data_IF_427455782905
#
_entry.id   IF_427455782905
#
_cell.length_a   1.000
_cell.length_b   1.000
_cell.length_c   1.000
_cell.angle_alpha   90.00
_cell.angle_beta   90.00
_cell.angle_gamma   90.00
#
_symmetry.space_group_name_H-M   'P 1'
#
loop_
_entity.id
_entity.type
_entity.pdbx_description
1 polymer ?
#
# COMPACT_ATOMS: atom_id res chain seq x y z
N UNK A 1 8.18 -12.98 -11.95
CA UNK A 1 8.16 -12.40 -10.86
C UNK A 1 7.54 -10.70 -11.60
N UNK A 2 6.53 -10.07 -11.41
CA UNK A 2 5.73 -9.18 -12.20
C UNK A 2 5.96 -8.21 -11.50
N UNK A 3 6.17 -6.67 -11.38
CA UNK A 3 6.34 -5.25 -11.31
C UNK A 3 5.03 -4.22 -10.73
N UNK A 4 5.15 -3.65 -10.20
CA UNK A 4 4.38 -2.73 -9.56
C UNK A 4 5.07 -1.74 -9.17
N UNK A 5 4.58 -0.60 -9.97
CA UNK A 5 4.95 0.87 -9.37
C UNK A 5 4.87 1.49 -8.05
N UNK A 6 6.15 1.73 -7.19
CA UNK A 6 5.60 2.74 -6.22
C UNK A 6 4.93 3.78 -6.21
N UNK A 7 4.61 4.33 -5.75
CA UNK A 7 4.25 5.54 -5.86
C UNK A 7 5.23 6.45 -4.71
N UNK A 8 5.97 5.96 -3.42
CA UNK A 8 6.99 7.14 -3.27
C UNK A 8 7.62 7.85 -3.64
N UNK A 9 7.87 8.08 -4.38
CA UNK A 9 9.40 8.59 -5.75
C UNK A 9 8.24 10.15 -5.56
N UNK A 10 6.76 10.03 -6.33
CA UNK A 10 5.58 11.11 -6.71
C UNK A 10 5.47 11.67 -5.23
N UNK A 11 6.07 11.45 -4.36
CA UNK A 11 5.51 12.01 -3.15
C UNK A 11 6.90 13.14 -2.78
N UNK A 12 7.95 12.91 -3.21
CA UNK A 12 9.02 13.44 -2.73
C UNK A 12 9.36 13.13 -2.43
N UNK A 13 9.14 11.61 -1.71
CA UNK A 13 9.54 10.55 -0.92
C UNK A 13 11.29 10.00 -1.43
N UNK A 14 12.65 10.08 -0.86
CA UNK A 14 13.49 9.84 -1.39
C UNK A 14 14.71 8.64 0.01
N UNK A 15 14.41 7.95 0.32
CA UNK A 15 15.86 7.11 1.33
C UNK A 15 17.09 7.36 0.99
N UNK A 16 17.74 8.06 0.08
CA UNK A 16 18.52 8.54 -0.45
C UNK A 16 19.41 9.36 0.11
N UNK A 17 18.81 10.75 -0.46
CA UNK A 17 19.10 11.96 0.16
C UNK A 17 17.98 13.00 -0.01
N UNK A 18 18.04 14.03 0.83
CA UNK A 18 16.95 15.38 0.72
C UNK A 18 16.97 16.05 -0.59
N UNK A 19 18.27 16.26 -1.02
CA UNK A 19 18.61 16.71 -2.20
C UNK A 19 17.31 15.86 -3.34
N UNK A 20 17.57 14.42 -3.67
CA UNK A 20 16.55 13.65 -4.18
C UNK A 20 15.14 13.77 -4.16
N UNK A 21 14.96 14.26 -3.04
CA UNK A 21 13.39 14.33 -2.33
C UNK A 21 12.77 16.02 -2.72
N UNK A 22 13.39 16.64 -2.86
CA UNK A 22 13.25 18.06 -3.39
C UNK A 22 13.04 17.93 -5.03
N UNK A 23 14.27 17.53 -5.34
CA UNK A 23 13.85 17.31 -7.34
C UNK A 23 12.68 16.62 -7.82
N UNK A 24 12.41 15.44 -6.99
CA UNK A 24 11.16 14.47 -7.12
C UNK A 24 9.79 15.44 -6.85
N UNK A 25 10.02 15.80 -5.80
CA UNK A 25 8.92 16.89 -5.58
C UNK A 25 8.65 18.09 -6.28
N UNK A 26 9.81 18.48 -6.53
CA UNK A 26 9.17 19.70 -7.77
C UNK A 26 9.12 19.18 -8.83
N UNK A 27 9.41 18.02 -9.46
CA UNK A 27 9.25 17.24 -10.89
C UNK A 27 8.03 17.02 -10.38
N UNK A 28 7.44 16.21 -9.52
CA UNK A 28 6.39 15.50 -9.41
C UNK A 28 4.83 16.67 -8.77
N UNK A 29 4.65 17.57 -8.57
CA UNK A 29 3.98 18.60 -8.08
C UNK A 29 3.25 18.81 -9.21
N UNK A 30 3.25 18.30 -10.88
CA UNK A 30 2.53 18.63 -11.89
C UNK A 30 1.75 16.86 -12.27
N UNK A 31 0.95 16.75 -11.76
CA UNK A 31 0.46 14.97 -11.93
C UNK A 31 0.74 14.75 -13.08
N UNK A 32 0.89 15.73 -14.01
CA UNK A 32 0.94 14.98 -15.91
C UNK A 32 1.98 14.69 -15.78
N UNK A 33 3.46 14.61 -15.13
CA UNK A 33 4.72 14.43 -14.77
C UNK A 33 4.56 13.00 -14.52
N UNK A 34 3.50 12.41 -13.32
CA UNK A 34 3.34 11.57 -12.61
C UNK A 34 2.83 10.76 -14.24
N UNK A 35 1.50 10.95 -14.46
CA UNK A 35 0.88 10.02 -15.43
C UNK A 35 1.59 10.02 -16.75
N UNK A 36 2.90 10.70 -17.26
CA UNK A 36 3.57 10.17 -17.97
C UNK A 36 5.05 9.18 -17.60
N UNK A 37 5.11 9.06 -16.50
CA UNK A 37 5.82 8.01 -16.18
C UNK A 37 4.95 6.69 -15.68
N UNK A 38 3.38 6.61 -15.68
CA UNK A 38 2.89 5.39 -15.06
C UNK A 38 2.64 5.24 -16.24
N UNK A 39 2.11 5.88 -17.59
CA UNK A 39 2.01 5.37 -18.63
C UNK A 39 3.11 4.80 -19.92
N UNK A 40 4.05 5.21 -19.48
CA UNK A 40 5.50 4.77 -19.91
C UNK A 40 6.05 3.08 -18.80
N UNK A 41 5.46 3.03 -17.87
CA UNK A 41 5.44 2.11 -17.26
C UNK A 41 4.32 0.46 -17.62
N UNK A 42 3.29 0.99 -17.63
CA UNK A 42 2.63 0.16 -18.57
C UNK A 42 2.77 -0.20 -19.65
N UNK A 43 3.61 0.76 -20.73
CA UNK A 43 3.86 0.18 -21.81
C UNK A 43 5.17 -0.90 -21.96
N UNK A 44 5.37 -0.46 -20.91
CA UNK A 44 6.48 -1.61 -20.14
C UNK A 44 6.52 -2.50 -20.15
N UNK A 45 5.47 -2.62 -19.73
CA UNK A 45 4.71 -4.29 -19.37
C UNK A 45 4.58 -4.17 -17.53
N UNK A 46 4.73 -3.20 -16.89
CA UNK A 46 4.64 -3.12 -15.61
C UNK A 46 3.01 -3.75 -15.39
N UNK A 47 2.59 -4.18 -14.09
CA UNK A 47 1.28 -4.69 -13.75
C UNK A 47 0.08 -4.24 -13.06
N UNK A 48 1.05 -3.09 -12.20
CA UNK A 48 -0.10 -2.28 -11.26
C UNK A 48 1.08 -1.27 -10.26
N UNK A 49 -0.15 -0.70 -10.07
CA UNK A 49 0.54 1.12 -8.83
C UNK A 49 0.02 0.40 -7.69
N UNK A 50 0.83 1.10 -7.05
CA UNK A 50 0.73 1.33 -5.64
C UNK A 50 -0.15 2.58 -5.38
N UNK A 51 -0.97 2.82 -4.37
CA UNK A 51 -1.95 4.24 -4.05
C UNK A 51 -2.08 3.94 -3.27
N UNK A 52 -2.47 5.09 -2.27
CA UNK A 52 -3.04 5.80 -1.29
C UNK A 52 -4.01 7.18 -1.48
N UNK A 53 -4.50 7.56 -0.32
CA UNK A 53 -4.87 8.71 -0.24
C UNK A 53 -4.21 10.12 -0.02
N UNK A 54 -3.06 10.23 -0.48
CA UNK A 54 -2.30 11.41 -0.40
C UNK A 54 -3.37 12.49 -1.11
N UNK A 55 -2.91 13.76 -1.11
CA UNK A 55 -4.03 14.90 -2.18
C UNK A 55 -3.16 14.50 -3.28
N UNK A 56 -1.79 15.01 -3.55
CA UNK A 56 -1.12 14.72 -5.03
C UNK A 56 -1.82 13.56 -5.63
N UNK A 57 -1.63 12.03 -5.21
CA UNK A 57 -2.44 11.04 -5.55
C UNK A 57 -4.10 11.25 -5.81
N UNK A 58 -4.47 11.59 -5.34
CA UNK A 58 -6.03 11.91 -5.57
C UNK A 58 -5.96 13.08 -6.55
N UNK A 59 -5.24 13.92 -6.88
CA UNK A 59 -5.11 14.56 -8.18
C UNK A 59 -4.77 14.15 -9.38
N UNK A 60 -3.76 13.46 -9.22
CA UNK A 60 -2.89 12.27 -10.04
C UNK A 60 -4.66 11.42 -10.85
N UNK A 61 -4.80 10.83 -9.76
CA UNK A 61 -6.03 9.80 -9.73
C UNK A 61 -7.31 10.39 -10.39
N UNK A 62 -7.50 11.94 -10.65
CA UNK A 62 -8.81 12.49 -10.84
C UNK A 62 -8.06 12.83 -12.52
N UNK A 63 -6.72 13.09 -12.71
CA UNK A 63 -6.42 13.34 -14.15
C UNK A 63 -5.87 12.24 -15.01
N UNK A 64 -6.25 10.70 -14.27
CA UNK A 64 -5.90 10.01 -15.09
C UNK A 64 -7.28 9.58 -15.60
N UNK A 65 -8.39 9.42 -14.58
CA UNK A 65 -10.01 9.28 -15.06
C UNK A 65 -10.27 9.95 -15.97
N UNK A 66 -10.02 11.20 -16.34
CA UNK A 66 -10.19 11.98 -17.71
C UNK A 66 -9.37 11.84 -18.92
N UNK A 67 -8.18 11.34 -18.66
CA UNK A 67 -7.27 11.06 -20.06
C UNK A 67 -7.58 9.54 -20.65
N UNK A 68 -7.73 8.88 -19.72
CA UNK A 68 -7.82 6.98 -19.64
C UNK A 68 -6.98 6.74 -21.20
N UNK A 69 -6.03 7.01 -21.02
CA UNK A 69 -4.98 6.79 -22.62
C UNK A 69 -4.93 5.01 -22.18
N UNK A 70 -4.85 4.21 -20.90
CA UNK A 70 -3.81 3.20 -20.50
C UNK A 70 -4.70 2.59 -19.33
N UNK A 71 -4.85 1.51 -19.34
CA UNK A 71 -5.42 0.67 -18.18
C UNK A 71 -4.19 -0.07 -17.43
N UNK A 72 -4.48 0.18 -15.41
CA UNK A 72 -2.81 -0.29 -15.13
C UNK A 72 -4.38 -1.50 -13.74
N UNK A 73 -3.82 -2.45 -12.94
CA UNK A 73 -4.09 -2.59 -12.07
C UNK A 73 -3.47 -1.67 -10.96
N UNK A 74 -4.49 -1.24 -9.78
CA UNK A 74 -4.13 -0.31 -8.73
C UNK A 74 -4.35 -1.34 -7.71
N UNK A 75 -2.93 -1.34 -6.45
CA UNK A 75 -3.32 -1.90 -5.13
C UNK A 75 -3.35 -0.71 -4.33
N UNK A 76 -4.34 -0.50 -3.27
CA UNK A 76 -4.48 0.32 -2.71
C UNK A 76 -3.96 0.11 -1.57
N UNK A 77 -2.81 1.15 -0.34
CA UNK A 77 -2.64 1.24 0.89
C UNK A 77 -2.99 2.06 1.50
N UNK A 78 -4.29 1.57 2.26
CA UNK A 78 -5.18 2.13 3.36
C UNK A 78 -5.19 1.63 4.76
N UNK A 79 -5.44 2.79 6.14
CA UNK A 79 -5.76 4.05 5.74
C UNK A 79 -4.23 5.06 5.61
N UNK A 80 -4.52 6.19 5.24
CA UNK A 80 -3.25 7.29 4.97
C UNK A 80 -3.29 7.69 5.86
N UNK A 81 -2.08 6.87 6.60
CA UNK A 81 -1.98 7.23 8.13
C UNK A 81 -1.57 8.59 8.80
N UNK A 82 -0.43 8.96 7.73
CA UNK A 82 0.41 10.07 7.87
C UNK A 82 -0.40 11.33 7.73
N UNK A 83 -1.54 11.30 7.01
CA UNK A 83 -2.67 12.38 6.73
C UNK A 83 -3.46 12.47 7.81
N UNK A 84 -3.90 11.39 8.46
CA UNK A 84 -4.69 11.91 9.96
C UNK A 84 -3.69 12.35 11.13
N UNK A 85 -2.56 11.37 11.11
CA UNK A 85 -1.70 12.49 12.45
C UNK A 85 -1.66 13.71 11.67
N UNK A 86 -1.02 14.04 10.41
CA UNK A 86 -0.82 15.67 10.82
C UNK A 86 -2.15 16.65 11.15
N UNK A 87 -3.23 15.93 10.46
CA UNK A 87 -5.04 16.45 10.55
C UNK A 87 -4.75 16.69 11.81
N UNK A 88 -4.74 15.95 13.04
CA UNK A 88 -5.13 15.89 14.19
C UNK A 88 -3.97 16.40 15.06
N UNK A 89 -2.62 16.54 14.60
CA UNK A 89 -1.80 18.18 15.04
C UNK A 89 -2.28 19.15 14.64
N UNK A 90 -2.59 19.33 13.33
CA UNK A 90 -2.96 20.61 12.76
C UNK A 90 -4.01 21.26 13.10
N UNK A 91 -5.07 20.43 13.78
CA UNK A 91 -6.66 21.17 13.61
C UNK A 91 -7.19 20.35 14.92
N UNK A 92 -6.48 19.38 15.30
CA UNK A 92 -7.77 18.34 16.68
C UNK A 92 -8.45 17.38 15.13
N UNK A 93 -9.00 16.76 16.53
CA UNK A 93 -10.04 15.80 16.41
C UNK A 93 -11.15 16.43 15.37
N UNK A 94 -12.01 17.55 15.10
CA UNK A 94 -12.82 18.16 14.44
C UNK A 94 -12.25 18.16 13.33
N UNK A 95 -11.17 18.50 12.95
CA UNK A 95 -10.09 18.79 11.71
C UNK A 95 -10.30 17.38 10.82
N UNK A 96 -9.81 16.22 11.84
CA UNK A 96 -9.93 14.83 11.36
C UNK A 96 -11.32 14.51 10.48
N UNK A 97 -12.25 14.95 11.62
CA UNK A 97 -13.56 14.55 10.94
C UNK A 97 -13.85 15.50 9.82
N UNK A 98 -14.13 16.50 9.58
CA UNK A 98 -14.47 17.19 8.95
C UNK A 98 -13.36 16.70 7.01
N UNK A 99 -12.09 16.42 7.13
CA UNK A 99 -11.37 16.04 6.27
C UNK A 99 -12.22 14.66 5.53
N UNK A 100 -12.36 13.90 6.45
CA UNK A 100 -12.92 12.29 6.80
C UNK A 100 -14.50 12.79 6.19
N UNK A 101 -15.50 13.54 6.30
CA UNK A 101 -16.51 13.81 5.81
C UNK A 101 -16.43 14.62 4.20
N UNK A 102 -15.05 15.34 4.03
CA UNK A 102 -14.99 16.32 2.89
C UNK A 102 -14.53 15.51 1.64
N UNK A 103 -13.72 14.42 1.87
CA UNK A 103 -13.25 12.99 1.23
C UNK A 103 -14.95 11.96 0.83
N UNK A 104 -15.24 11.94 1.89
CA UNK A 104 -16.46 10.58 1.80
C UNK A 104 -18.30 11.09 0.83
N UNK A 105 -18.09 12.09 0.56
CA UNK A 105 -19.29 13.03 -0.11
C UNK A 105 -20.40 12.97 0.54
N UNK A 106 -21.24 13.75 0.86
CA UNK A 106 -22.63 13.53 1.91
C UNK A 106 -23.43 12.70 1.97
N UNK A 107 -23.62 12.06 0.57
CA UNK A 107 -24.39 10.62 0.21
C UNK A 107 -23.73 9.63 1.15
N UNK A 108 -22.42 9.28 1.21
CA UNK A 108 -21.99 7.89 2.02
C UNK A 108 -21.84 8.65 3.41
N UNK A 109 -21.71 10.06 3.63
CA UNK A 109 -21.79 10.33 5.00
C UNK A 109 -22.85 10.71 5.73
N UNK A 110 -24.25 10.39 4.98
CA UNK A 110 -25.45 10.23 6.29
C UNK A 110 -25.63 8.73 7.20
N UNK A 111 -25.60 8.07 6.09
CA UNK A 111 -25.69 6.53 6.65
C UNK A 111 -24.23 5.82 7.73
N UNK A 112 -23.12 6.56 7.14
CA UNK A 112 -21.94 5.94 7.78
C UNK A 112 -21.62 6.58 9.27
N UNK A 113 -21.88 7.75 9.35
CA UNK A 113 -21.93 8.74 10.65
C UNK A 113 -22.88 8.38 11.87
N UNK A 114 -24.47 8.28 10.51
CA UNK A 114 -25.20 7.18 11.60
C UNK A 114 -24.88 6.10 12.08
N UNK A 115 -24.53 5.47 11.50
CA UNK A 115 -23.24 3.79 12.23
C UNK A 115 -22.52 4.00 12.90
N UNK A 116 -21.81 4.88 13.01
CA UNK A 116 -20.40 5.22 13.75
C UNK A 116 -20.65 5.80 14.47
N UNK A 117 -22.20 6.63 15.36
CA UNK A 117 -22.59 7.06 16.19
C UNK A 117 -23.02 6.09 16.89
N UNK A 118 -23.65 5.14 16.54
CA UNK A 118 -24.29 4.05 17.17
C UNK A 118 -23.35 3.52 17.59
N UNK A 119 -22.04 3.16 16.74
CA UNK A 119 -21.26 2.08 17.24
C UNK A 119 -20.32 2.49 18.10
N UNK A 120 -20.16 4.12 18.38
CA UNK A 120 -19.43 4.60 19.10
C UNK A 120 -20.12 4.67 20.52
N UNK A 121 -20.99 4.85 20.59
CA UNK A 121 -22.04 4.37 22.12
C UNK A 121 -21.97 2.89 22.46
N UNK A 122 -21.89 2.01 21.32
CA UNK A 122 -21.72 0.35 21.89
C UNK A 122 -20.42 0.28 21.97
N UNK A 123 -19.37 1.00 21.77
CA UNK A 123 -18.13 0.95 21.92
C UNK A 123 -17.16 0.15 21.08
N UNK A 124 -18.12 -0.38 20.02
CA UNK A 124 -17.96 -0.96 18.89
C UNK A 124 -16.74 -0.01 17.85
N UNK A 125 -15.42 -0.02 17.93
CA UNK A 125 -14.11 0.84 17.86
C UNK A 125 -13.80 -0.13 16.49
N UNK A 126 -14.13 -1.46 16.57
CA UNK A 126 -13.13 -2.14 15.28
C UNK A 126 -14.66 -1.85 13.95
N UNK A 127 -15.68 -2.06 14.11
CA UNK A 127 -16.75 -1.21 13.19
C UNK A 127 -16.33 -0.20 12.78
N UNK A 128 -16.10 1.10 13.59
CA UNK A 128 -15.92 2.41 13.19
C UNK A 128 -14.78 2.41 12.40
N UNK A 129 -13.49 1.29 12.72
CA UNK A 129 -12.35 1.59 11.94
C UNK A 129 -12.45 1.33 10.77
N UNK A 130 -13.49 0.10 10.52
CA UNK A 130 -13.56 -0.56 9.04
C UNK A 130 -14.02 0.24 8.04
N UNK A 131 -15.46 0.62 8.44
CA UNK A 131 -16.47 1.78 8.20
C UNK A 131 -15.25 2.88 7.61
N UNK A 132 -14.02 3.46 8.17
CA UNK A 132 -13.00 4.25 7.82
C UNK A 132 -12.65 4.12 6.13
N UNK A 133 -12.82 2.37 5.89
CA UNK A 133 -11.98 2.14 5.03
C UNK A 133 -12.82 2.56 3.53
N UNK A 134 -14.23 2.38 3.68
CA UNK A 134 -15.18 2.83 2.67
C UNK A 134 -15.13 4.29 2.68
N UNK A 135 -14.94 5.42 2.96
CA UNK A 135 -14.66 6.36 2.91
C UNK A 135 -13.21 6.84 2.58
N UNK A 136 -11.91 6.17 2.84
CA UNK A 136 -11.15 6.14 2.06
C UNK A 136 -11.08 6.10 0.93
N UNK A 137 -11.42 4.65 0.28
CA UNK A 137 -12.04 4.02 -0.55
C UNK A 137 -12.52 5.24 -1.47
N UNK A 138 -13.80 5.62 -1.24
CA UNK A 138 -13.83 6.10 -1.75
C UNK A 138 -13.73 7.57 -3.05
N UNK A 139 -13.16 7.89 -3.28
CA UNK A 139 -12.13 8.72 -4.70
C UNK A 139 -12.10 7.37 -5.17
N UNK A 140 -11.22 6.22 -5.52
CA UNK A 140 -10.71 5.25 -5.97
C UNK A 140 -11.71 4.81 -6.98
N UNK A 141 -13.41 5.00 -6.79
CA UNK A 141 -14.22 4.32 -7.41
C UNK A 141 -14.36 4.47 -9.09
N UNK A 142 -14.77 3.22 -9.74
CA UNK A 142 -14.14 3.55 -11.08
C UNK A 142 -12.68 3.34 -12.01
N UNK A 143 -12.15 2.61 -10.80
CA UNK A 143 -10.88 2.30 -11.45
C UNK A 143 -10.62 1.06 -11.06
N UNK A 144 -9.54 0.45 -11.78
CA UNK A 144 -9.29 -1.18 -11.25
C UNK A 144 -9.15 -1.61 -10.40
N UNK A 145 -9.31 -2.08 -9.19
CA UNK A 145 -8.72 -1.90 -7.66
C UNK A 145 -8.18 -3.52 -7.61
N UNK A 146 -7.27 -3.91 -7.41
CA UNK A 146 -6.65 -4.98 -7.45
C UNK A 146 -6.63 -6.04 -6.38
N UNK A 147 -6.62 -5.34 -4.92
CA UNK A 147 -6.42 -4.91 -3.95
C UNK A 147 -6.08 -4.24 -2.91
N UNK A 148 -7.06 -4.10 -1.85
CA UNK A 148 -6.97 -3.58 -0.93
C UNK A 148 -5.96 -3.58 0.02
N UNK A 149 -4.86 -3.27 0.53
CA UNK A 149 -3.77 -3.35 1.45
C UNK A 149 -3.82 -3.01 3.01
N UNK A 150 -3.89 -3.14 3.69
CA UNK A 150 -3.64 -2.72 5.43
C UNK A 150 -2.79 -2.17 6.06
N UNK A 151 -2.75 -1.10 6.09
CA UNK A 151 -1.33 -0.35 6.19
C UNK A 151 -0.35 -1.04 7.65
N UNK A 152 0.96 -0.86 7.77
CA UNK A 152 1.79 -2.26 7.93
C UNK A 152 1.55 -0.97 9.86
N UNK A 153 1.43 -0.25 10.15
CA UNK A 153 1.09 0.16 11.63
C UNK A 153 -0.05 0.03 12.23
N UNK A 154 -1.27 -0.06 11.25
CA UNK A 154 -2.77 -0.69 11.32
C UNK A 154 -1.98 -2.21 11.82
N UNK A 155 -1.85 -2.68 10.77
CA UNK A 155 -1.52 -4.30 10.63
C UNK A 155 -0.55 -4.51 11.88
N UNK A 156 0.65 -4.25 11.90
CA UNK A 156 1.76 -4.41 13.19
C UNK A 156 1.12 -4.50 14.23
N UNK A 157 0.51 -3.36 14.64
CA UNK A 157 -0.05 -2.75 16.00
C UNK A 157 -1.05 -4.12 16.25
N UNK A 158 -1.94 -4.35 15.51
CA UNK A 158 -3.39 -5.04 15.89
C UNK A 158 -2.53 -6.61 16.25
N UNK A 159 -1.43 -6.69 15.48
CA UNK A 159 -0.63 -8.61 15.63
C UNK A 159 -0.27 -8.06 16.78
N UNK A 160 0.83 -7.30 17.21
CA UNK A 160 1.55 -6.60 18.52
C UNK A 160 1.03 -6.68 19.93
N UNK A 161 -0.76 -6.28 19.91
CA UNK A 161 -2.02 -6.32 20.38
C UNK A 161 -2.53 -7.43 20.69
N UNK A 162 -2.46 -8.51 19.53
CA UNK A 162 -3.33 -9.89 19.25
C UNK A 162 -4.84 -9.65 19.15
N UNK A 163 -4.72 -8.81 18.44
CA UNK A 163 -6.54 -8.36 17.98
C UNK A 163 -7.10 -9.40 16.95
N UNK A 164 -6.80 -10.44 16.81
CA UNK A 164 -7.07 -11.38 15.89
C UNK A 164 -8.47 -10.71 15.21
N UNK A 165 -9.62 -11.00 15.91
CA UNK A 165 -10.84 -10.59 15.48
C UNK A 165 -10.94 -8.87 14.60
N UNK A 166 -10.16 -8.40 15.02
CA UNK A 166 -9.88 -7.47 13.80
C UNK A 166 -9.09 -6.90 12.16
N UNK A 167 -8.15 -8.10 12.12
CA UNK A 167 -7.97 -8.73 11.55
C UNK A 167 -8.29 -9.43 10.52
N UNK A 168 -9.27 -10.24 11.12
CA UNK A 168 -10.40 -11.48 10.48
C UNK A 168 -11.72 -10.29 9.53
N UNK A 169 -12.44 -9.38 10.97
CA UNK A 169 -12.95 -8.27 10.29
C UNK A 169 -12.48 -7.81 9.29
N UNK A 170 -11.69 -7.23 8.81
CA UNK A 170 -11.04 -6.64 7.99
C UNK A 170 -11.12 -7.60 6.64
N UNK A 171 -10.63 -8.63 6.83
CA UNK A 171 -10.56 -9.40 5.82
C UNK A 171 -12.45 -9.94 5.26
N UNK A 172 -13.19 -10.47 5.84
CA UNK A 172 -14.23 -10.39 6.01
C UNK A 172 -14.79 -9.46 4.92
N UNK A 173 -14.81 -7.79 5.67
CA UNK A 173 -15.47 -6.93 4.83
C UNK A 173 -14.71 -6.43 3.67
N UNK A 174 -13.17 -6.86 3.11
CA UNK A 174 -12.86 -6.34 1.74
C UNK A 174 -13.52 -7.06 1.02
N UNK A 175 -13.09 -8.60 1.31
CA UNK A 175 -13.83 -9.55 0.18
C UNK A 175 -15.42 -9.84 -0.05
N UNK A 176 -16.01 -10.34 0.92
CA UNK A 176 -17.66 -9.97 0.99
C UNK A 176 -17.93 -8.48 0.70
N UNK A 177 -17.93 -7.24 1.11
CA UNK A 177 -18.70 -6.29 1.32
C UNK A 177 -17.98 -5.13 0.17
N UNK A 178 -16.96 -5.76 0.22
CA UNK A 178 -16.40 -4.95 -1.34
C UNK A 178 -15.77 -5.60 -2.57
N UNK A 179 -15.99 -7.06 -1.97
CA UNK A 179 -15.75 -7.55 -3.24
C UNK A 179 -14.02 -7.48 -4.02
N UNK A 180 -13.30 -7.04 -3.18
CA UNK A 180 -11.78 -6.93 -3.69
C UNK A 180 -11.51 -7.61 -2.75
N UNK A 181 -9.49 -8.26 -3.28
CA UNK A 181 -9.00 -8.88 -2.96
C UNK A 181 -8.28 -7.95 -1.54
N UNK A 182 -8.48 -8.58 -0.31
CA UNK A 182 -7.86 -8.32 0.85
C UNK A 182 -6.42 -8.61 0.84
N UNK A 183 -5.49 -7.42 1.58
CA UNK A 183 -4.25 -7.97 1.87
C UNK A 183 -3.62 -7.05 2.79
N UNK A 184 -2.42 -7.04 3.04
CA UNK A 184 -2.15 -6.80 4.19
C UNK A 184 -0.38 -6.08 3.81
N UNK A 185 0.12 -4.91 4.89
CA UNK A 185 1.62 -4.68 5.09
C UNK A 185 1.79 -5.09 6.09
N UNK A 186 3.10 -5.61 6.58
CA UNK A 186 3.94 -5.86 7.55
C UNK A 186 5.11 -5.35 7.65
N UNK A 187 6.09 -5.11 8.41
CA UNK A 187 7.46 -5.30 8.57
C UNK A 187 7.93 -5.91 9.75
N UNK A 188 7.00 -7.10 10.03
CA UNK A 188 7.38 -8.27 10.92
C UNK A 188 6.47 -9.40 10.72
N UNK A 189 7.27 -10.06 9.18
CA UNK A 189 6.29 -10.89 8.11
C UNK A 189 6.33 -12.46 9.08
N UNK A 190 7.70 -12.35 10.53
CA UNK A 190 7.60 -13.32 10.81
C UNK A 190 6.51 -13.95 11.90
N UNK A 191 6.18 -12.69 12.88
CA UNK A 191 5.35 -12.56 13.36
C UNK A 191 3.66 -12.66 13.10
N UNK A 192 2.99 -12.04 11.58
CA UNK A 192 2.38 -11.97 10.81
C UNK A 192 1.90 -13.23 10.32
N UNK A 193 3.18 -14.10 9.88
CA UNK A 193 2.64 -15.58 9.56
C UNK A 193 2.21 -16.54 10.72
N UNK A 194 2.96 -16.26 11.90
CA UNK A 194 2.69 -17.19 12.95
C UNK A 194 1.58 -16.61 13.64
N UNK A 195 1.07 -15.27 13.20
CA UNK A 195 0.22 -15.05 13.99
C UNK A 195 -1.31 -15.93 13.25
N UNK A 196 -1.53 -15.21 12.09
CA UNK A 196 -2.35 -16.16 11.27
C UNK A 196 -2.66 -17.43 10.98
N UNK A 197 -1.40 -18.22 11.06
CA UNK A 197 -1.11 -19.48 11.45
C UNK A 197 -2.10 -20.01 12.79
N UNK A 198 -1.65 -19.71 13.84
CA UNK A 198 -2.22 -19.89 15.27
C UNK A 198 -3.65 -19.13 15.56
N UNK A 199 -3.92 -18.06 14.50
CA UNK A 199 -5.76 -17.83 14.60
C UNK A 199 -6.59 -18.17 13.82
N UNK A 200 -5.73 -19.61 12.66
CA UNK A 200 -6.41 -19.73 11.67
C UNK A 200 -7.20 -18.83 10.55
N UNK A 201 -6.32 -17.59 10.36
CA UNK A 201 -6.91 -16.60 9.52
C UNK A 201 -5.97 -16.64 8.15
N UNK A 202 -7.24 -17.09 7.11
CA UNK A 202 -6.56 -16.88 5.73
C UNK A 202 -5.75 -15.57 4.96
N UNK A 203 -4.72 -15.50 4.96
CA UNK A 203 -4.42 -14.31 4.58
C UNK A 203 -4.22 -14.50 2.95
N UNK A 204 -4.45 -13.11 2.35
CA UNK A 204 -4.58 -13.58 0.43
C UNK A 204 -3.36 -12.68 0.15
N UNK A 205 -2.99 -11.69 0.53
CA UNK A 205 -2.03 -11.12 -0.19
C UNK A 205 -1.38 -10.41 1.01
N UNK A 206 0.02 -10.73 0.93
CA UNK A 206 0.94 -9.58 1.95
C UNK A 206 2.25 -8.84 1.33
N UNK A 207 2.21 -7.48 1.96
CA UNK A 207 3.16 -6.75 1.32
C UNK A 207 4.46 -6.90 2.20
N UNK A 208 5.43 -6.96 2.22
CA UNK A 208 6.58 -6.85 2.73
C UNK A 208 7.88 -6.77 2.73
N UNK A 209 9.05 -6.17 3.42
CA UNK A 209 10.16 -5.46 3.20
C UNK A 209 10.88 -6.79 2.77
N UNK A 210 11.53 -7.14 1.70
CA UNK A 210 12.17 -8.35 1.43
C UNK A 210 13.44 -7.63 0.33
N UNK A 211 14.83 -7.65 1.18
CA UNK A 211 16.21 -7.26 0.57
C UNK A 211 17.83 -8.00 1.10
N UNK A 212 18.65 -7.55 0.04
CA UNK A 212 19.69 -8.39 0.63
C UNK A 212 20.46 -8.18 1.79
N UNK A 213 19.77 -7.16 2.45
CA UNK A 213 20.48 -6.80 3.64
C UNK A 213 19.84 -6.78 4.84
N UNK A 214 18.53 -7.07 4.84
CA UNK A 214 17.81 -6.74 5.70
C UNK A 214 17.11 -5.56 6.30
N UNK A 215 17.35 -4.75 5.64
CA UNK A 215 16.81 -3.54 5.55
C UNK A 215 15.34 -3.13 5.85
N UNK A 216 14.63 -3.25 7.28
CA UNK A 216 13.56 -3.30 8.07
C UNK A 216 12.55 -4.59 7.57
N UNK A 217 13.41 -6.23 7.30
CA UNK A 217 13.13 -7.20 7.95
C UNK A 217 13.45 -7.69 9.37
N UNK A 218 12.36 -7.38 10.25
CA UNK A 218 11.66 -7.66 11.60
C UNK A 218 11.39 -9.18 11.54
N UNK A 219 11.47 -10.26 12.75
CA UNK A 219 12.93 -9.56 13.83
C UNK A 219 14.35 -9.35 12.98
N UNK A 220 14.64 -10.36 12.19
CA UNK A 220 16.02 -10.26 11.25
C UNK A 220 15.67 -10.71 10.19
N UNK A 221 16.54 -10.71 8.78
CA UNK A 221 16.45 -11.09 7.74
C UNK A 221 16.80 -12.65 7.48
N UNK A 222 17.20 -13.29 8.56
CA UNK A 222 17.01 -14.87 8.50
C UNK A 222 15.46 -15.55 8.83
N UNK A 223 15.04 -14.86 9.96
CA UNK A 223 13.78 -15.47 10.49
C UNK A 223 12.67 -14.95 9.41
N UNK A 224 12.57 -13.48 8.61
CA UNK A 224 11.84 -13.51 7.74
C UNK A 224 12.20 -14.60 6.19
N UNK A 225 13.73 -14.68 5.98
CA UNK A 225 13.55 -15.43 4.46
C UNK A 225 13.04 -17.26 4.79
N UNK A 226 13.29 -17.23 6.17
CA UNK A 226 12.48 -19.08 6.66
C UNK A 226 11.23 -18.85 6.74
N UNK A 227 10.79 -17.88 7.16
CA UNK A 227 9.09 -17.93 7.09
C UNK A 227 8.38 -17.93 5.76
N UNK A 228 9.08 -17.03 4.99
CA UNK A 228 9.01 -16.82 3.16
C UNK A 228 9.22 -18.50 2.44
N UNK A 229 9.93 -19.09 3.27
CA UNK A 229 9.76 -20.35 2.25
C UNK A 229 9.11 -21.29 2.59
N UNK A 230 8.25 -21.15 3.85
CA UNK A 230 7.05 -21.57 4.38
C UNK A 230 5.93 -21.10 4.17
N UNK A 231 6.02 -20.32 3.44
CA UNK A 231 4.79 -19.36 3.32
C UNK A 231 4.04 -19.46 1.81
N UNK A 232 2.63 -20.13 2.22
CA UNK A 232 1.72 -20.60 0.81
C UNK A 232 0.86 -19.31 0.42
N UNK A 233 0.92 -18.73 0.83
CA UNK A 233 0.40 -16.88 0.16
C UNK A 233 0.90 -16.52 -0.49
N UNK A 234 -0.10 -15.80 -1.15
CA UNK A 234 0.89 -14.59 -2.30
C UNK A 234 1.96 -13.65 -1.90
N UNK A 235 2.88 -12.75 -2.09
CA UNK A 235 3.94 -11.96 -1.98
C UNK A 235 4.49 -10.91 -2.45
N UNK A 236 4.38 -9.30 -1.99
CA UNK A 236 4.77 -8.03 -2.76
C UNK A 236 5.85 -7.65 -1.80
N UNK A 237 6.73 -8.15 -2.62
CA UNK A 237 7.91 -7.57 -1.90
C UNK A 237 8.19 -6.14 -2.26
N UNK A 238 8.73 -5.58 -1.05
CA UNK A 238 8.92 -3.79 -0.63
C UNK A 238 10.12 -3.87 -0.81
N UNK A 239 10.55 -2.93 -0.48
CA UNK A 239 12.14 -2.16 -0.03
C UNK A 239 13.47 -2.88 -0.53
N UNK A 240 12.68 -3.50 -1.95
CA UNK A 240 13.53 -4.59 -2.45
C UNK A 240 15.82 -4.01 -2.70
N UNK A 241 15.24 -2.91 -2.31
CA UNK A 241 16.55 -1.87 -2.72
C UNK A 241 16.99 -1.69 -1.13
N UNK A 242 16.93 -2.21 -0.27
CA UNK A 242 17.63 -1.76 1.00
C UNK A 242 17.35 -0.30 0.79
N UNK A 243 16.87 0.84 0.76
CA UNK A 243 16.95 2.07 1.26
C UNK A 243 17.77 2.93 -0.29
N UNK A 244 18.62 1.82 -1.05
CA UNK A 244 18.74 2.40 -2.29
C UNK A 244 20.76 1.54 -2.45
N UNK A 245 20.90 1.09 -0.88
CA UNK A 245 22.47 0.46 -0.86
C UNK A 245 22.37 -0.95 -1.53
N UNK A 246 21.29 -1.26 -2.34
CA UNK A 246 22.03 -2.34 -3.27
C UNK A 246 20.90 -1.91 -4.76
N UNK A 247 21.90 -2.49 -6.00
CA UNK A 247 21.85 -2.41 -7.04
C UNK A 247 20.54 -3.18 -7.46
N UNK A 248 19.83 -2.73 -8.61
CA UNK A 248 18.59 -3.81 -9.27
C UNK A 248 19.16 -5.11 -9.42
N UNK A 249 20.21 -5.31 -9.70
CA UNK A 249 20.40 -6.51 -10.66
C UNK A 249 21.02 -7.63 -9.30
N UNK A 250 21.70 -7.21 -8.04
CA UNK A 250 21.62 -7.93 -6.73
C UNK A 250 20.60 -8.53 -6.23
N UNK A 251 19.69 -7.36 -5.84
CA UNK A 251 18.37 -7.56 -5.53
C UNK A 251 16.98 -8.64 -6.36
N UNK A 252 17.60 -8.62 -7.75
CA UNK A 252 16.66 -9.11 -8.38
C UNK A 252 17.15 -10.68 -8.59
N UNK A 253 18.43 -11.07 -8.51
CA UNK A 253 18.89 -12.11 -8.16
C UNK A 253 18.87 -12.86 -6.65
N UNK A 254 18.82 -11.80 -5.57
CA UNK A 254 18.19 -12.38 -4.44
C UNK A 254 16.64 -12.41 -4.29
N UNK A 255 15.83 -11.56 -4.99
CA UNK A 255 14.48 -11.98 -4.82
C UNK A 255 13.78 -13.34 -5.71
N UNK A 256 14.74 -13.83 -6.69
CA UNK A 256 14.43 -14.99 -7.36
C UNK A 256 14.96 -15.88 -6.85
N UNK A 257 15.78 -16.16 -5.80
CA UNK A 257 15.64 -16.94 -4.96
C UNK A 257 14.37 -17.87 -3.94
N UNK A 258 13.25 -17.05 -3.82
CA UNK A 258 12.12 -17.07 -3.10
C UNK A 258 11.01 -17.81 -4.62
N UNK A 259 10.06 -18.92 -4.35
CA UNK A 259 9.09 -19.08 -5.33
C UNK A 259 8.34 -18.24 -5.39
N UNK A 260 7.35 -18.10 -3.67
CA UNK A 260 6.18 -17.21 -3.69
C UNK A 260 6.11 -15.92 -3.84
N UNK A 261 7.26 -15.46 -4.46
CA UNK A 261 6.97 -13.92 -4.55
C UNK A 261 6.50 -13.25 -5.92
N UNK A 262 5.18 -13.11 -5.99
CA UNK A 262 4.44 -12.78 -7.00
C UNK A 262 4.44 -11.74 -7.57
N UNK A 263 4.93 -10.53 -6.89
CA UNK A 263 4.74 -9.24 -7.35
C UNK A 263 6.42 -8.47 -6.58
N UNK A 264 6.84 -7.51 -7.12
CA UNK A 264 8.06 -6.77 -6.33
C UNK A 264 7.65 -5.32 -6.91
N UNK A 265 7.63 -4.19 -5.69
CA UNK A 265 7.13 -2.86 -5.73
C UNK A 265 8.88 -2.22 -6.04
N UNK A 266 8.48 -1.56 -7.27
CA UNK A 266 10.12 -0.86 -7.01
C UNK A 266 9.28 0.43 -7.80
N UNK A 267 10.39 2.05 -6.80
CA UNK A 267 10.17 3.27 -7.36
C UNK A 267 10.42 3.68 -8.15
N UNK A 268 10.60 3.91 -9.47
CA UNK A 268 11.03 4.44 -10.64
C UNK A 268 10.92 6.22 -11.50
N UNK A 269 11.56 7.27 -11.40
CA UNK A 269 11.09 8.50 -11.84
C UNK A 269 11.72 9.02 -13.04
N UNK A 270 12.12 7.78 -13.67
CA UNK A 270 12.80 8.01 -15.40
C UNK A 270 12.22 7.08 -16.31
N UNK A 271 12.55 7.28 -17.20
CA UNK A 271 11.77 6.00 -18.24
C UNK A 271 13.09 4.94 -18.60
N UNK A 272 14.11 6.00 -18.56
CA UNK A 272 15.59 5.09 -18.85
C UNK A 272 15.85 3.84 -17.40
N UNK A 273 15.29 4.43 -15.96
CA UNK A 273 15.47 3.42 -14.90
C UNK A 273 14.08 2.15 -15.50
N UNK A 274 12.88 2.91 -15.43
CA UNK A 274 11.96 2.02 -15.62
C UNK A 274 12.64 0.63 -17.00
N UNK A 275 12.75 0.98 -17.76
CA UNK A 275 13.64 -0.02 -18.54
C UNK A 275 14.58 -0.89 -18.56
N UNK A 276 15.60 -0.57 -17.63
CA UNK A 276 16.28 -0.88 -16.98
C UNK A 276 15.97 -2.16 -15.66
N UNK A 277 14.76 -1.96 -15.49
CA UNK A 277 14.12 -2.38 -14.37
C UNK A 277 13.44 -3.40 -14.65
N UNK A 278 12.70 -3.47 -15.72
CA UNK A 278 12.10 -4.47 -16.33
C UNK A 278 12.71 -5.22 -17.18
N UNK A 279 14.14 -4.98 -17.85
CA UNK A 279 14.78 -6.17 -18.67
C UNK A 279 15.14 -7.22 -17.43
N UNK A 280 15.75 -6.49 -16.34
CA UNK A 280 16.35 -7.13 -14.99
C UNK A 280 15.56 -8.24 -14.07
N UNK A 281 13.93 -7.62 -14.34
CA UNK A 281 12.99 -8.89 -13.65
C UNK A 281 12.32 -9.77 -14.64
N UNK A 282 12.71 -10.13 -15.63
CA UNK A 282 11.56 -10.16 -16.91
C UNK A 282 12.41 -11.29 -17.33
N UNK A 283 13.88 -11.49 -17.39
CA UNK A 283 14.65 -12.59 -17.61
C UNK A 283 14.63 -13.00 -16.73
#
# INVERSE_FOLDING_TARGET
MDLLLGHNQFLGISHISEERSRERDKKFSDVKNIYKVVEKAVDLGYKGMILETHPRMLEFLKYYKNNETFQIDFYLQLPYIQGYIQKMNEQGLSGLILEIVRRGGIKTLSSTVLKNLINYVKKDYITMAISFLQFERAPFRDINIKAILLHNVVTDLLLSLRISSALEDYNIFVEEKMEIKPGFITLNFELFKKSFEDWNIKPHLVMTPINPGGYDMNPSSSAVETALRNYAGEVIAMNILGGGAFSPSVSCSYLKSFKNIEYCVIGASSNEHLKELIKLFKE
#
